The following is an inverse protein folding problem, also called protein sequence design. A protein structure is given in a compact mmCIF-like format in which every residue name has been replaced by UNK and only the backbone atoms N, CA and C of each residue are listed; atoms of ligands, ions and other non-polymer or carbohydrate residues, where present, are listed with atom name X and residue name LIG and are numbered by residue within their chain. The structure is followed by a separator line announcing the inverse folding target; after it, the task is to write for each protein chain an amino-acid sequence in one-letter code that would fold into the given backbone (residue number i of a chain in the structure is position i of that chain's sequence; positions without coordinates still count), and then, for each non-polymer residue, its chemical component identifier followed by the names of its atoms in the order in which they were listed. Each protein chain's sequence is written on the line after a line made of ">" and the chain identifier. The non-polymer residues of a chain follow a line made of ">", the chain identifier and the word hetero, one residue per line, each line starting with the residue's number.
data_IF_777076612617
#
_entry.id   IF_777076612617
#
_cell.length_a   1.000
_cell.length_b   1.000
_cell.length_c   1.000
_cell.angle_alpha   90.00
_cell.angle_beta   90.00
_cell.angle_gamma   90.00
#
_symmetry.space_group_name_H-M   'P 1'
#
loop_
_entity.id
_entity.type
_entity.pdbx_description
1 polymer ?
#
# COMPACT_ATOMS: atom_id res chain seq x y z
N UNK A 1 53.23 1.57 -18.57
CA UNK A 1 53.97 0.26 -18.48
C UNK A 1 53.19 -0.99 -18.91
N UNK A 2 53.34 -2.49 -19.66
CA UNK A 2 52.30 -3.23 -19.36
C UNK A 2 52.89 -4.47 -18.30
N UNK A 3 51.83 -5.18 -17.36
CA UNK A 3 51.97 -5.81 -16.83
C UNK A 3 51.67 -7.18 -16.99
N UNK A 4 52.06 -8.20 -16.78
CA UNK A 4 52.04 -9.92 -16.24
C UNK A 4 52.34 -9.70 -15.24
N UNK A 5 51.51 -9.96 -14.09
CA UNK A 5 52.17 -10.23 -12.71
C UNK A 5 51.36 -11.25 -11.94
N UNK A 6 51.78 -12.38 -11.34
CA UNK A 6 50.74 -13.17 -10.23
C UNK A 6 50.27 -12.42 -9.31
N UNK A 7 51.50 -11.63 -8.44
CA UNK A 7 51.36 -10.28 -7.01
C UNK A 7 52.11 -9.24 -7.75
N UNK A 8 51.09 -8.10 -7.54
CA UNK A 8 51.97 -6.59 -7.24
C UNK A 8 51.46 -5.82 -6.48
N UNK A 9 52.48 -5.27 -5.53
CA UNK A 9 52.44 -4.58 -4.53
C UNK A 9 52.30 -2.99 -5.15
N UNK A 10 51.34 -2.11 -5.37
CA UNK A 10 51.72 -0.81 -5.59
C UNK A 10 51.88 0.21 -4.23
N UNK A 11 53.01 0.49 -4.11
CA UNK A 11 53.21 1.71 -2.75
C UNK A 11 52.60 2.67 -2.57
N UNK A 12 52.59 3.52 -1.75
CA UNK A 12 51.98 5.14 -1.41
C UNK A 12 52.56 5.99 -2.38
N UNK A 13 51.28 6.39 -3.21
CA UNK A 13 51.54 7.81 -4.10
C UNK A 13 52.02 7.02 -5.33
N UNK A 14 51.35 6.05 -5.84
CA UNK A 14 51.58 5.52 -7.01
C UNK A 14 50.82 5.89 -8.44
N UNK A 15 51.46 5.64 -9.62
CA UNK A 15 50.73 6.14 -11.01
C UNK A 15 50.95 4.35 -11.51
N UNK A 16 49.60 4.19 -11.88
CA UNK A 16 49.53 3.06 -12.61
C UNK A 16 49.02 2.85 -14.24
N UNK A 17 49.38 2.91 -15.16
CA UNK A 17 48.95 3.20 -16.15
C UNK A 17 47.80 2.18 -17.05
N UNK A 18 48.59 0.89 -17.14
CA UNK A 18 47.83 -0.48 -17.48
C UNK A 18 48.35 -1.64 -16.69
N UNK A 19 47.53 -2.48 -16.35
CA UNK A 19 47.65 -3.41 -16.02
C UNK A 19 46.70 -4.39 -16.84
N UNK A 20 47.30 -6.05 -17.50
CA UNK A 20 46.99 -6.88 -18.62
C UNK A 20 46.32 -7.80 -17.59
N UNK A 21 46.64 -8.87 -16.79
CA UNK A 21 47.00 -9.68 -16.22
C UNK A 21 47.67 -9.35 -15.14
N UNK A 22 46.63 -9.69 -14.02
CA UNK A 22 46.77 -9.89 -12.36
C UNK A 22 46.09 -10.63 -11.65
N UNK A 23 46.52 -12.04 -10.83
CA UNK A 23 45.78 -12.60 -10.28
C UNK A 23 45.40 -11.32 -8.76
N UNK A 24 46.64 -11.12 -7.98
CA UNK A 24 46.48 -9.65 -7.19
C UNK A 24 47.42 -8.37 -7.23
N UNK A 25 46.20 -7.52 -6.69
CA UNK A 25 46.61 -5.95 -7.00
C UNK A 25 46.42 -5.37 -5.54
N UNK A 26 47.36 -4.70 -5.04
CA UNK A 26 47.61 -4.46 -3.93
C UNK A 26 47.30 -2.99 -3.90
N UNK A 27 46.67 -2.35 -3.82
CA UNK A 27 47.00 -0.94 -4.09
C UNK A 27 47.17 0.00 -2.90
N UNK A 28 48.11 0.83 -2.85
CA UNK A 28 48.40 1.53 -1.81
C UNK A 28 47.76 2.67 -1.47
N UNK A 29 47.92 3.76 -0.29
CA UNK A 29 47.24 5.02 -0.26
C UNK A 29 47.67 5.72 -1.14
N UNK A 30 46.46 6.83 -1.87
CA UNK A 30 46.97 7.62 -2.55
C UNK A 30 47.12 7.17 -4.14
N UNK A 31 46.69 5.95 -4.82
CA UNK A 31 47.53 5.24 -6.24
C UNK A 31 46.34 5.57 -6.79
N UNK A 32 46.67 6.14 -8.31
CA UNK A 32 46.28 6.21 -9.15
C UNK A 32 46.36 5.03 -10.41
N UNK A 33 45.27 4.10 -10.57
CA UNK A 33 45.17 3.44 -11.86
C UNK A 33 44.22 3.14 -12.80
N UNK A 34 44.44 3.98 -13.98
CA UNK A 34 43.91 4.28 -15.22
C UNK A 34 43.36 2.44 -15.82
N UNK A 35 43.65 1.40 -16.14
CA UNK A 35 43.30 0.29 -16.87
C UNK A 35 43.07 -0.84 -16.09
N UNK A 36 42.70 -1.48 -15.68
CA UNK A 36 42.80 -2.81 -15.35
C UNK A 36 42.18 -3.88 -15.81
N UNK A 37 42.43 -4.89 -16.92
CA UNK A 37 42.43 -5.54 -18.10
C UNK A 37 41.30 -6.66 -17.55
N UNK A 38 42.40 -7.32 -16.81
CA UNK A 38 42.05 -9.09 -15.87
C UNK A 38 42.48 -8.70 -15.12
N UNK A 39 41.80 -9.03 -13.73
CA UNK A 39 42.23 -9.08 -12.17
C UNK A 39 41.49 -9.99 -11.63
N UNK A 40 41.79 -10.87 -10.88
CA UNK A 40 41.35 -12.37 -9.94
C UNK A 40 41.02 -11.13 -8.54
N UNK A 41 42.04 -10.45 -8.06
CA UNK A 41 41.94 -9.87 -6.78
C UNK A 41 42.57 -8.79 -6.86
N UNK A 42 41.87 -7.68 -6.39
CA UNK A 42 42.12 -5.85 -6.45
C UNK A 42 41.82 -5.22 -4.74
N UNK A 43 42.19 -5.15 -4.05
CA UNK A 43 42.57 -4.83 -2.75
C UNK A 43 43.09 -2.81 -3.00
N UNK A 44 42.07 -1.96 -3.07
CA UNK A 44 42.48 -0.56 -3.40
C UNK A 44 42.68 0.21 -1.74
N UNK A 45 43.60 0.62 -1.56
CA UNK A 45 43.87 1.27 -0.12
C UNK A 45 43.03 2.84 -0.08
N UNK A 46 43.57 3.57 0.45
CA UNK A 46 42.72 4.48 0.87
C UNK A 46 42.92 5.98 0.21
N UNK A 47 41.72 6.70 -0.26
CA UNK A 47 42.02 7.82 -1.42
C UNK A 47 42.78 7.31 -3.05
N UNK A 48 42.15 6.13 -3.36
CA UNK A 48 42.38 5.34 -4.85
C UNK A 48 41.46 5.84 -5.61
N UNK A 49 42.13 6.07 -6.94
CA UNK A 49 41.24 6.47 -7.66
C UNK A 49 41.28 4.95 -8.89
N UNK A 50 40.42 4.79 -9.60
CA UNK A 50 40.20 3.62 -10.55
C UNK A 50 39.48 4.43 -11.59
N UNK A 51 40.15 4.35 -12.84
CA UNK A 51 39.20 4.79 -14.07
C UNK A 51 38.31 3.28 -14.97
N UNK A 52 38.82 2.61 -15.27
CA UNK A 52 38.80 1.09 -15.69
C UNK A 52 39.33 0.45 -15.01
N UNK A 53 38.26 -0.59 -15.11
CA UNK A 53 38.19 -2.55 -14.49
C UNK A 53 36.98 -2.78 -15.64
N UNK A 54 37.90 -4.37 -16.66
CA UNK A 54 36.69 -4.95 -17.31
C UNK A 54 36.35 -6.12 -16.98
N UNK A 55 37.61 -6.94 -16.52
CA UNK A 55 37.15 -8.04 -15.39
C UNK A 55 37.39 -8.17 -14.42
N UNK A 56 37.33 -8.09 -12.95
CA UNK A 56 37.58 -8.39 -12.06
C UNK A 56 36.62 -9.48 -10.79
N UNK A 57 37.38 -10.68 -10.44
CA UNK A 57 36.47 -11.15 -10.02
C UNK A 57 36.51 -10.84 -8.63
N UNK A 58 37.02 -10.21 -7.47
CA UNK A 58 37.02 -9.23 -6.60
C UNK A 58 37.38 -8.54 -6.15
N UNK A 59 36.50 -7.21 -6.17
CA UNK A 59 37.29 -6.16 -5.87
C UNK A 59 37.20 -5.53 -4.50
N UNK A 60 37.92 -5.08 -3.53
CA UNK A 60 37.38 -4.55 -2.15
C UNK A 60 38.44 -3.23 -2.07
N UNK A 61 37.23 -2.12 -2.24
CA UNK A 61 37.30 -0.60 -2.20
C UNK A 61 38.00 -0.05 -0.83
N UNK A 62 39.19 0.01 -0.87
CA UNK A 62 39.25 1.12 0.75
C UNK A 62 38.57 2.51 0.81
N UNK A 63 38.65 2.88 1.67
CA UNK A 63 38.23 4.69 1.67
C UNK A 63 37.98 5.61 1.01
N UNK A 64 37.02 6.12 1.06
CA UNK A 64 36.92 7.41 -0.07
C UNK A 64 38.03 6.80 -2.16
N UNK A 65 37.13 5.77 -2.51
CA UNK A 65 38.05 5.08 -3.07
C UNK A 65 37.07 5.74 -4.78
N UNK A 66 37.38 6.17 -5.83
CA UNK A 66 37.15 6.54 -7.02
C UNK A 66 36.94 5.63 -8.15
N UNK A 67 35.64 5.20 -8.23
CA UNK A 67 35.68 3.90 -9.66
C UNK A 67 34.94 4.61 -10.75
N UNK A 68 35.25 4.71 -11.94
CA UNK A 68 34.57 5.11 -12.76
C UNK A 68 33.92 4.10 -13.63
N UNK A 69 34.22 3.21 -14.26
CA UNK A 69 33.45 1.71 -14.54
C UNK A 69 34.43 0.63 -14.32
N UNK A 70 33.51 -0.35 -14.30
CA UNK A 70 33.49 -1.68 -14.06
C UNK A 70 32.80 -2.21 -14.75
N UNK A 71 33.18 -3.21 -15.36
CA UNK A 71 32.45 -3.78 -17.34
C UNK A 71 31.90 -5.12 -15.83
N UNK A 72 32.87 -5.86 -15.88
CA UNK A 72 32.22 -6.81 -15.09
C UNK A 72 33.11 -7.29 -13.43
N UNK A 73 32.36 -7.13 -12.57
CA UNK A 73 32.72 -7.74 -11.55
C UNK A 73 31.74 -8.95 -10.41
N UNK A 74 32.32 -10.43 -10.58
CA UNK A 74 31.91 -11.20 -9.75
C UNK A 74 31.43 -10.31 -8.38
N UNK A 75 32.31 -9.86 -7.29
CA UNK A 75 31.83 -9.29 -6.23
C UNK A 75 32.94 -8.17 -6.07
N UNK A 76 31.91 -6.80 -5.19
CA UNK A 76 32.86 -5.76 -5.16
C UNK A 76 32.40 -5.20 -3.44
N UNK A 77 33.35 -5.21 -2.79
CA UNK A 77 32.88 -4.93 -1.39
C UNK A 77 33.53 -3.22 -1.28
N UNK A 78 32.68 -2.36 -1.62
CA UNK A 78 33.11 -1.07 -0.92
C UNK A 78 32.81 -0.33 0.24
N UNK A 79 34.50 0.43 0.22
CA UNK A 79 34.45 0.64 1.99
C UNK A 79 33.12 2.29 2.01
N UNK A 80 33.65 2.68 3.09
CA UNK A 80 33.44 4.25 3.06
C UNK A 80 33.84 5.41 2.17
N UNK A 81 33.07 6.18 2.16
CA UNK A 81 32.89 6.62 0.98
C UNK A 81 33.61 6.89 -0.42
N UNK A 82 32.86 5.67 -0.98
CA UNK A 82 33.26 5.40 -2.30
C UNK A 82 32.70 6.05 -3.20
N UNK A 83 32.91 6.13 -4.58
CA UNK A 83 32.00 6.63 -5.33
C UNK A 83 32.33 5.76 -6.86
N UNK A 84 31.32 5.29 -7.38
CA UNK A 84 31.39 4.36 -8.24
C UNK A 84 30.48 4.69 -9.59
N UNK A 85 30.74 5.43 -10.60
CA UNK A 85 29.76 5.92 -12.44
C UNK A 85 29.41 5.17 -12.38
N UNK A 86 29.85 3.93 -12.95
CA UNK A 86 28.97 2.54 -13.69
C UNK A 86 29.59 1.64 -13.45
N UNK A 87 28.64 0.58 -13.22
CA UNK A 87 28.64 -0.95 -13.51
C UNK A 87 27.99 -1.43 -14.00
N UNK A 88 28.53 -2.39 -15.13
CA UNK A 88 27.51 -2.85 -16.29
C UNK A 88 26.84 -4.46 -15.42
N UNK A 89 27.71 -5.45 -15.20
CA UNK A 89 27.75 -6.53 -14.45
C UNK A 89 27.93 -7.09 -13.09
N UNK A 90 27.07 -7.36 -12.58
CA UNK A 90 28.15 -7.80 -11.50
C UNK A 90 27.32 -8.72 -10.50
N UNK A 91 27.52 -9.79 -9.74
CA UNK A 91 27.24 -10.97 -8.99
C UNK A 91 26.65 -10.15 -7.73
N UNK A 92 27.27 -10.02 -7.11
CA UNK A 92 27.38 -9.20 -5.91
C UNK A 92 28.21 -8.57 -5.12
N UNK A 93 27.18 -6.76 -4.72
CA UNK A 93 27.64 -5.33 -4.28
C UNK A 93 27.54 -5.47 -2.72
N UNK A 94 28.35 -5.46 -1.39
CA UNK A 94 28.49 -5.05 -0.11
C UNK A 94 29.12 -3.10 -0.29
N UNK A 95 28.11 -2.46 -0.45
CA UNK A 95 28.23 -0.46 -0.80
C UNK A 95 28.20 -0.56 1.07
N UNK A 96 29.59 -0.36 1.49
CA UNK A 96 29.35 0.58 2.84
C UNK A 96 28.73 2.20 2.99
N UNK A 97 29.14 2.70 4.48
CA UNK A 97 28.52 4.07 4.75
C UNK A 97 28.49 5.06 3.55
N UNK A 98 28.30 5.92 3.12
CA UNK A 98 27.99 6.85 2.18
C UNK A 98 28.62 6.57 1.00
N UNK A 99 28.42 5.48 0.26
CA UNK A 99 28.18 5.35 -1.65
C UNK A 99 27.39 6.05 -2.22
N UNK A 100 28.57 6.43 -3.35
CA UNK A 100 27.30 7.02 -4.02
C UNK A 100 27.37 6.12 -5.51
N UNK A 101 26.75 5.92 -6.13
CA UNK A 101 26.59 4.85 -7.50
C UNK A 101 25.63 5.50 -8.40
N UNK A 102 25.89 5.75 -9.64
CA UNK A 102 25.28 6.35 -10.76
C UNK A 102 24.29 5.38 -11.05
N UNK A 103 25.29 4.25 -11.69
CA UNK A 103 24.21 3.29 -12.47
C UNK A 103 24.89 1.96 -12.92
N UNK A 104 23.62 0.79 -12.51
CA UNK A 104 24.14 0.15 -12.52
C UNK A 104 23.37 -0.55 -13.86
N UNK A 105 23.58 -1.21 -14.43
CA UNK A 105 23.51 -1.95 -15.91
C UNK A 105 22.39 -3.37 -15.07
N UNK A 106 23.06 -4.48 -14.65
CA UNK A 106 22.57 -5.74 -13.98
C UNK A 106 23.17 -5.64 -13.07
N UNK A 107 22.80 -6.26 -11.89
CA UNK A 107 22.51 -6.75 -10.43
C UNK A 107 22.09 -8.26 -10.37
N UNK A 108 22.72 -9.07 -9.70
CA UNK A 108 22.32 -10.38 -8.88
C UNK A 108 22.30 -9.65 -7.88
N UNK A 109 22.68 -9.49 -6.71
CA UNK A 109 22.69 -8.95 -5.05
C UNK A 109 23.41 -7.61 -4.76
N UNK A 110 22.45 -6.78 -4.44
CA UNK A 110 22.96 -5.14 -4.08
C UNK A 110 22.81 -4.99 -2.39
N UNK A 111 23.63 -5.73 -1.53
CA UNK A 111 23.76 -5.06 -0.31
C UNK A 111 24.25 -3.45 -0.25
N UNK A 112 23.27 -2.50 -0.04
CA UNK A 112 23.44 -1.23 0.27
C UNK A 112 23.83 -0.65 1.55
N UNK A 113 24.40 -0.02 2.46
CA UNK A 113 24.92 0.83 3.80
C UNK A 113 24.07 1.55 4.02
N UNK A 114 24.75 2.10 5.08
CA UNK A 114 24.00 3.53 5.45
C UNK A 114 24.54 4.60 4.75
N UNK A 115 23.06 5.43 4.33
CA UNK A 115 23.66 6.53 3.96
C UNK A 115 24.26 6.50 2.41
N UNK A 116 23.43 5.43 1.56
CA UNK A 116 24.00 5.46 -0.38
C UNK A 116 23.05 6.16 -0.88
N UNK A 117 23.58 6.06 -2.23
CA UNK A 117 22.84 7.06 -3.27
C UNK A 117 22.88 6.37 -4.51
N UNK A 118 21.57 5.92 -5.05
CA UNK A 118 21.92 5.20 -6.38
C UNK A 118 20.78 5.44 -7.11
N UNK A 119 21.34 6.40 -8.31
CA UNK A 119 20.60 6.91 -9.32
C UNK A 119 19.83 5.97 -9.84
N UNK A 120 20.54 4.84 -10.53
CA UNK A 120 19.57 4.11 -11.59
C UNK A 120 20.73 2.20 -11.43
N UNK A 121 19.20 1.60 -11.55
CA UNK A 121 19.10 0.36 -11.25
C UNK A 121 18.51 -0.19 -12.84
N UNK A 122 19.08 -0.57 -13.57
CA UNK A 122 17.84 -1.43 -14.99
C UNK A 122 17.49 -2.68 -14.27
N UNK A 123 18.39 -3.45 -14.53
CA UNK A 123 17.91 -4.95 -13.81
C UNK A 123 19.09 -5.49 -12.01
N UNK A 124 17.64 -5.66 -11.39
CA UNK A 124 18.42 -6.58 -10.06
C UNK A 124 17.64 -7.26 -9.72
N UNK A 125 18.40 -8.99 -9.67
CA UNK A 125 17.53 -9.84 -8.77
C UNK A 125 17.27 -9.12 -7.24
N UNK A 126 17.79 -9.18 -6.59
CA UNK A 126 17.89 -8.35 -5.04
C UNK A 126 18.70 -7.50 -4.66
N UNK A 127 17.93 -6.40 -4.04
CA UNK A 127 18.34 -5.21 -3.15
C UNK A 127 18.18 -5.09 -2.19
N UNK A 128 18.82 -4.86 -1.12
CA UNK A 128 18.72 -4.75 0.19
C UNK A 128 19.06 -3.03 0.41
N UNK A 129 18.52 -2.29 0.65
CA UNK A 129 18.90 -1.06 0.93
C UNK A 129 18.55 -0.29 2.52
N UNK A 130 20.11 -0.01 2.88
CA UNK A 130 19.92 0.13 4.33
C UNK A 130 19.47 1.50 4.61
N UNK A 131 19.97 1.84 6.02
CA UNK A 131 19.14 2.91 6.61
C UNK A 131 19.67 4.49 5.80
N UNK A 132 18.57 5.39 5.77
CA UNK A 132 18.88 6.46 4.65
C UNK A 132 19.47 6.51 3.24
N UNK A 133 19.17 5.28 2.81
CA UNK A 133 19.40 4.91 1.11
C UNK A 133 18.19 6.12 0.31
N UNK A 134 18.53 6.53 -0.59
CA UNK A 134 18.37 7.35 -1.98
C UNK A 134 17.95 6.09 -2.80
N UNK A 135 17.33 6.37 -3.44
CA UNK A 135 16.91 5.08 -4.91
C UNK A 135 16.06 6.54 -5.75
N UNK A 136 16.74 6.58 -6.93
CA UNK A 136 15.98 7.75 -7.99
C UNK A 136 15.10 6.48 -8.57
N UNK A 137 15.51 5.67 -9.71
CA UNK A 137 15.31 4.34 -10.62
C UNK A 137 15.42 3.38 -10.24
N UNK A 138 14.01 2.46 -10.47
CA UNK A 138 14.63 1.14 -10.75
C UNK A 138 14.18 0.69 -11.61
N UNK A 139 14.45 0.21 -12.62
CA UNK A 139 12.82 0.15 -13.69
C UNK A 139 13.07 -1.98 -13.43
N UNK A 140 13.92 -2.59 -13.25
CA UNK A 140 13.45 -4.20 -12.81
C UNK A 140 13.89 -4.79 -11.65
N UNK A 141 13.12 -5.43 -10.63
CA UNK A 141 13.72 -5.88 -9.38
C UNK A 141 12.77 -6.90 -8.92
N UNK A 142 13.61 -8.11 -8.91
CA UNK A 142 12.95 -9.06 -8.35
C UNK A 142 12.18 -8.96 -7.11
N UNK A 143 13.53 -8.13 -5.96
CA UNK A 143 12.86 -7.91 -4.74
C UNK A 143 14.01 -6.96 -3.78
N UNK A 144 13.15 -5.77 -3.86
CA UNK A 144 13.53 -4.81 -2.81
C UNK A 144 13.52 -5.23 -1.33
N UNK A 145 13.92 -4.84 -0.30
CA UNK A 145 14.16 -4.84 1.11
C UNK A 145 14.71 -3.56 0.84
N UNK A 146 13.64 -2.40 1.21
CA UNK A 146 14.17 -1.30 1.93
C UNK A 146 14.21 -0.67 2.96
N UNK A 147 15.23 -0.46 4.36
CA UNK A 147 15.60 -0.63 5.14
C UNK A 147 14.70 1.18 5.64
N UNK A 148 15.02 1.24 7.14
CA UNK A 148 14.71 2.55 7.50
C UNK A 148 15.09 3.99 7.19
N UNK A 149 14.35 4.92 7.29
CA UNK A 149 13.88 6.10 6.23
C UNK A 149 14.89 5.99 4.86
N UNK A 150 14.35 4.92 4.09
CA UNK A 150 14.79 5.00 2.36
C UNK A 150 13.75 6.35 1.53
N UNK A 151 14.32 6.30 0.51
CA UNK A 151 13.20 7.08 -0.22
C UNK A 151 13.51 6.76 -1.73
N UNK A 152 12.82 6.04 -2.50
CA UNK A 152 12.58 5.60 -3.61
C UNK A 152 11.62 6.41 -4.57
N UNK A 153 12.26 6.90 -5.29
CA UNK A 153 11.35 7.85 -6.08
C UNK A 153 10.29 7.44 -7.16
N UNK A 154 10.98 5.97 -8.17
CA UNK A 154 10.64 5.19 -9.62
C UNK A 154 10.76 3.80 -9.12
N UNK A 155 9.68 2.94 -9.16
CA UNK A 155 9.80 1.30 -9.84
C UNK A 155 9.10 1.42 -10.86
N UNK A 156 9.38 0.41 -12.17
CA UNK A 156 8.52 0.35 -13.04
C UNK A 156 7.93 -0.86 -12.60
N UNK A 157 8.88 -2.32 -12.56
CA UNK A 157 8.75 -3.40 -12.56
C UNK A 157 9.50 -3.73 -10.80
N UNK A 158 8.45 -4.80 -10.02
CA UNK A 158 8.77 -5.17 -8.98
C UNK A 158 8.09 -6.46 -8.76
N UNK A 159 8.48 -7.30 -8.15
CA UNK A 159 7.73 -8.70 -7.88
C UNK A 159 7.89 -8.51 -6.40
N UNK A 160 8.56 -8.13 -5.73
CA UNK A 160 8.23 -8.14 -4.20
C UNK A 160 9.22 -6.57 -3.55
N UNK A 161 8.48 -5.64 -2.84
CA UNK A 161 9.05 -4.79 -2.46
C UNK A 161 8.50 -4.98 -0.93
N UNK A 162 9.70 -4.66 0.66
CA UNK A 162 9.18 -4.92 1.69
C UNK A 162 10.16 -3.34 2.00
N UNK A 163 8.55 -2.38 2.19
CA UNK A 163 9.23 -1.10 2.64
C UNK A 163 9.55 -0.84 4.04
N UNK A 164 10.49 -0.79 4.93
CA UNK A 164 10.89 -0.50 6.07
C UNK A 164 10.17 1.10 7.04
N UNK A 165 10.17 1.05 7.90
CA UNK A 165 9.90 2.19 9.00
C UNK A 165 10.40 3.61 8.12
N UNK A 166 9.50 4.57 8.04
CA UNK A 166 9.75 5.62 7.39
C UNK A 166 10.25 5.99 6.19
N UNK A 167 9.59 4.85 5.25
CA UNK A 167 10.27 4.83 3.96
C UNK A 167 8.91 5.58 2.75
N UNK A 168 9.94 6.43 1.94
CA UNK A 168 8.93 7.32 1.19
C UNK A 168 9.12 6.67 -0.30
N UNK A 169 8.12 6.49 -0.81
CA UNK A 169 8.08 6.17 -2.01
C UNK A 169 7.07 6.86 -3.22
N UNK A 170 7.55 7.42 -4.60
CA UNK A 170 6.75 8.30 -5.07
C UNK A 170 5.97 7.55 -6.02
N UNK A 171 6.56 6.47 -6.56
CA UNK A 171 5.97 5.99 -7.75
C UNK A 171 6.27 4.57 -7.93
N UNK A 172 5.19 3.58 -8.10
CA UNK A 172 5.58 2.29 -8.23
C UNK A 172 4.47 2.08 -9.60
N UNK A 173 4.63 1.80 -10.61
CA UNK A 173 4.07 1.29 -11.81
C UNK A 173 3.52 -0.09 -11.45
N UNK A 174 3.95 -1.41 -11.60
CA UNK A 174 3.67 -2.44 -11.41
C UNK A 174 3.95 -3.41 -10.18
N UNK A 175 3.62 -4.09 -9.19
CA UNK A 175 4.53 -4.46 -8.40
C UNK A 175 3.31 -5.76 -7.50
N UNK A 176 4.30 -7.13 -7.71
CA UNK A 176 3.18 -8.01 -7.62
C UNK A 176 2.99 -8.51 -5.59
N UNK A 177 3.81 -7.93 -5.16
CA UNK A 177 3.43 -7.61 -3.94
C UNK A 177 4.56 -6.54 -2.93
N UNK A 178 3.64 -5.64 -2.22
CA UNK A 178 4.37 -4.60 -1.94
C UNK A 178 3.76 -4.85 0.21
N UNK A 179 4.68 -4.74 0.73
CA UNK A 179 5.04 -4.77 2.13
C UNK A 179 5.18 -3.27 3.06
N UNK A 180 4.51 -2.54 2.98
CA UNK A 180 4.51 -1.34 3.72
C UNK A 180 5.02 -1.00 5.08
N UNK A 181 5.67 -1.17 5.80
CA UNK A 181 6.22 -0.83 7.18
C UNK A 181 5.86 0.19 7.86
N UNK A 182 6.10 0.45 9.03
CA UNK A 182 5.52 1.70 9.81
C UNK A 182 6.02 2.84 9.02
N UNK A 183 4.83 3.88 9.34
CA UNK A 183 4.63 5.48 8.64
C UNK A 183 5.54 5.52 7.11
N UNK A 184 4.97 4.72 6.38
CA UNK A 184 5.20 4.46 5.07
C UNK A 184 4.60 5.38 4.38
N UNK A 185 5.19 6.48 3.58
CA UNK A 185 4.24 7.33 2.77
C UNK A 185 4.24 6.80 0.82
N UNK A 186 3.74 6.60 0.40
CA UNK A 186 2.90 5.85 -0.63
C UNK A 186 2.22 6.62 -1.81
N UNK A 187 2.92 7.80 -2.68
CA UNK A 187 2.27 8.70 -3.49
C UNK A 187 1.29 8.02 -4.61
N UNK A 188 1.67 7.15 -5.06
CA UNK A 188 0.99 6.17 -6.38
C UNK A 188 1.46 4.80 -6.87
N UNK A 189 0.92 4.17 -6.63
CA UNK A 189 0.38 2.87 -7.12
C UNK A 189 -0.54 2.70 -8.09
N UNK A 190 0.01 2.52 -9.55
CA UNK A 190 -0.73 1.78 -10.74
C UNK A 190 -1.32 0.40 -10.91
N UNK A 191 -0.71 -0.51 -10.64
CA UNK A 191 -0.98 -1.74 -10.17
C UNK A 191 -0.40 -2.52 -9.34
N UNK A 192 -0.85 -2.69 -8.20
CA UNK A 192 -0.33 -4.11 -7.08
C UNK A 192 -1.18 -5.42 -7.34
N UNK A 193 -1.11 -6.24 -6.94
CA UNK A 193 -1.56 -7.70 -6.78
C UNK A 193 -2.23 -7.63 -5.10
N UNK A 194 -1.04 -7.77 -4.22
CA UNK A 194 -1.57 -7.61 -3.13
C UNK A 194 -0.24 -5.88 -1.97
N UNK A 195 -1.16 -5.26 -1.66
CA UNK A 195 -0.76 -4.58 -0.94
C UNK A 195 -1.12 -4.93 0.56
N UNK A 196 0.19 -4.86 1.62
CA UNK A 196 0.07 -4.93 2.81
C UNK A 196 0.32 -3.69 3.61
N UNK A 197 -0.27 -2.63 3.98
CA UNK A 197 0.31 -1.69 4.85
C UNK A 197 0.38 -1.36 6.22
N UNK A 198 1.76 -1.29 6.67
CA UNK A 198 1.32 -1.39 8.29
C UNK A 198 0.71 -0.09 9.23
N UNK A 199 1.39 0.43 10.42
CA UNK A 199 0.73 0.99 10.71
C UNK A 199 0.89 2.43 10.59
N UNK A 200 -0.31 3.06 10.37
CA UNK A 200 0.76 4.95 9.86
C UNK A 200 0.86 4.95 8.34
N UNK A 201 0.63 4.35 7.91
CA UNK A 201 0.65 4.55 6.10
C UNK A 201 -0.20 5.30 5.80
N UNK A 202 0.56 6.04 4.82
CA UNK A 202 0.06 7.30 3.68
C UNK A 202 -0.46 6.64 2.44
N UNK A 203 -1.41 6.39 1.64
CA UNK A 203 -1.36 5.97 0.18
C UNK A 203 -2.04 7.03 -0.07
N UNK A 204 -1.33 8.30 -1.42
CA UNK A 204 -2.99 9.11 -2.01
C UNK A 204 -3.41 8.33 -2.98
N UNK A 205 -2.97 7.53 -4.05
CA UNK A 205 -3.16 6.97 -5.20
C UNK A 205 -3.32 5.60 -5.45
N UNK A 206 -4.13 4.61 -5.74
CA UNK A 206 -4.02 3.40 -5.88
C UNK A 206 -5.07 2.96 -7.39
N UNK A 207 -4.36 2.72 -8.48
CA UNK A 207 -5.61 2.63 -9.53
C UNK A 207 -6.29 1.33 -9.70
N UNK A 208 -4.92 0.28 -9.58
CA UNK A 208 -5.74 -1.37 -9.34
C UNK A 208 -4.89 -2.14 -8.42
N UNK A 209 -5.55 -2.57 -7.17
CA UNK A 209 -5.48 -3.74 -6.11
C UNK A 209 -6.03 -4.82 -6.85
N UNK A 210 -5.62 -5.64 -6.57
CA UNK A 210 -6.29 -7.26 -6.03
C UNK A 210 -6.59 -7.45 -4.75
N UNK A 211 -5.89 -7.12 -4.08
CA UNK A 211 -6.05 -6.94 -2.30
C UNK A 211 -5.20 -6.12 -1.79
N UNK A 212 -5.88 -5.20 -0.92
CA UNK A 212 -5.32 -3.95 0.08
C UNK A 212 -5.71 -4.43 1.58
N UNK A 213 -4.61 -4.99 2.14
CA UNK A 213 -4.31 -4.99 3.47
C UNK A 213 -4.10 -3.85 4.40
N UNK A 214 -5.00 -2.87 5.20
CA UNK A 214 -4.85 -1.88 5.25
C UNK A 214 -4.26 -2.10 7.08
N UNK A 215 -3.67 -1.46 7.82
CA UNK A 215 -2.70 -1.54 9.12
C UNK A 215 -3.85 -0.57 10.24
N UNK A 216 -3.67 -0.45 11.36
CA UNK A 216 -3.70 0.18 11.70
C UNK A 216 -3.73 2.11 11.11
N UNK A 217 -4.75 3.11 11.56
CA UNK A 217 -4.24 4.41 10.89
C UNK A 217 -3.50 4.78 9.92
N UNK A 218 -4.35 3.82 8.96
CA UNK A 218 -4.14 4.04 7.80
C UNK A 218 -4.63 5.19 7.08
N UNK A 219 -4.21 5.68 5.74
CA UNK A 219 -4.90 7.17 5.29
C UNK A 219 -4.80 6.82 3.91
N UNK A 220 -6.08 6.55 3.58
CA UNK A 220 -5.70 6.18 1.52
C UNK A 220 -6.49 7.21 1.06
N UNK A 221 -6.52 7.86 0.49
CA UNK A 221 -7.03 9.55 -0.49
C UNK A 221 -7.84 9.01 -1.54
N UNK A 222 -7.49 7.58 -2.55
CA UNK A 222 -8.21 7.40 -3.39
C UNK A 222 -7.68 5.50 -3.84
N UNK A 223 -8.51 4.94 -4.30
CA UNK A 223 -8.74 3.68 -4.83
C UNK A 223 -9.75 3.86 -6.22
N UNK A 224 -8.70 3.09 -7.36
CA UNK A 224 -9.78 3.70 -8.47
C UNK A 224 -10.94 1.89 -8.65
N UNK A 225 -10.37 0.90 -8.70
CA UNK A 225 -10.59 -0.45 -8.58
C UNK A 225 -10.10 -1.43 -7.36
N UNK A 226 -10.61 -1.90 -6.65
CA UNK A 226 -9.93 -3.02 -5.71
C UNK A 226 -10.85 -4.39 -5.52
N UNK A 227 -10.41 -5.83 -5.88
CA UNK A 227 -11.13 -6.69 -5.70
C UNK A 227 -11.05 -7.00 -3.63
N UNK A 228 -10.73 -6.76 -2.91
CA UNK A 228 -10.81 -7.00 -1.69
C UNK A 228 -9.74 -5.64 -0.82
N UNK A 229 -10.07 -4.67 0.01
CA UNK A 229 -10.15 -4.18 1.25
C UNK A 229 -10.44 -4.27 2.14
N UNK A 230 -9.23 -4.79 2.92
CA UNK A 230 -9.39 -5.22 4.51
C UNK A 230 -8.85 -4.00 5.23
N UNK A 231 -10.08 -3.20 5.86
CA UNK A 231 -9.37 -1.94 6.36
C UNK A 231 -9.11 -1.99 8.20
N UNK A 232 -7.56 -2.11 8.63
CA UNK A 232 -8.00 -1.88 9.82
C UNK A 232 -8.30 -1.04 10.71
N UNK A 233 -8.12 -1.26 12.14
CA UNK A 233 -8.54 -0.16 13.05
C UNK A 233 -7.78 1.46 12.97
N UNK A 234 -8.87 2.46 13.11
CA UNK A 234 -8.74 3.68 12.79
C UNK A 234 -8.57 4.02 11.42
N UNK A 235 -8.61 3.50 10.44
CA UNK A 235 -8.63 3.97 8.96
C UNK A 235 -9.13 4.73 8.06
N UNK A 236 -8.65 5.88 7.64
CA UNK A 236 -9.77 7.31 6.87
C UNK A 236 -9.47 6.65 5.20
N UNK A 237 -10.48 6.38 4.12
CA UNK A 237 -10.31 6.11 3.12
C UNK A 237 -11.07 7.24 2.50
N UNK A 238 -10.81 8.18 1.73
CA UNK A 238 -11.56 9.19 1.21
C UNK A 238 -12.41 8.51 0.26
N UNK A 239 -11.87 7.79 -1.03
CA UNK A 239 -12.61 7.91 -2.26
C UNK A 239 -12.53 5.99 -2.61
N UNK A 240 -13.79 5.42 -3.00
CA UNK A 240 -13.50 3.66 -3.41
C UNK A 240 -14.42 4.32 -4.56
N UNK A 241 -13.83 3.81 -5.75
CA UNK A 241 -15.01 3.89 -6.99
C UNK A 241 -15.19 2.68 -7.24
N UNK A 242 -14.49 1.59 -7.30
CA UNK A 242 -14.91 0.16 -7.53
C UNK A 242 -14.54 -0.79 -6.49
N UNK A 243 -15.10 -1.32 -5.79
CA UNK A 243 -14.65 -2.35 -4.47
C UNK A 243 -15.88 -3.72 -4.85
N UNK A 244 -15.03 -4.98 -5.20
CA UNK A 244 -15.88 -6.25 -5.13
C UNK A 244 -16.28 -6.26 -3.24
N UNK A 245 -15.15 -6.20 -2.39
CA UNK A 245 -15.31 -6.79 -1.12
C UNK A 245 -15.06 -5.48 -0.27
N UNK A 246 -15.32 -4.85 0.69
CA UNK A 246 -14.79 -3.84 1.77
C UNK A 246 -15.10 -4.64 2.71
N UNK A 247 -14.17 -4.93 3.87
CA UNK A 247 -14.29 -5.18 5.24
C UNK A 247 -13.16 -3.83 5.95
N UNK A 248 -14.63 -3.41 6.47
CA UNK A 248 -14.04 -1.93 7.35
C UNK A 248 -14.26 -2.15 9.19
N UNK A 249 -12.64 -2.39 9.86
CA UNK A 249 -12.72 -2.53 10.46
C UNK A 249 -12.91 -1.52 11.73
N UNK A 250 -12.63 -1.66 12.99
CA UNK A 250 -13.31 -0.52 14.00
C UNK A 250 -12.63 0.61 13.42
N UNK A 251 -13.45 1.78 14.04
CA UNK A 251 -13.68 3.50 13.93
C UNK A 251 -12.90 3.56 12.79
N UNK A 252 -13.38 3.53 11.29
CA UNK A 252 -12.92 3.76 10.09
C UNK A 252 -13.97 4.52 9.64
N UNK A 253 -13.28 5.37 8.62
CA UNK A 253 -14.06 6.38 8.33
C UNK A 253 -14.24 6.23 6.85
N UNK A 254 -14.80 6.13 5.80
CA UNK A 254 -15.28 6.18 4.55
C UNK A 254 -15.65 7.54 4.02
N UNK A 255 -15.42 8.23 3.23
CA UNK A 255 -16.19 9.45 2.35
C UNK A 255 -16.98 9.21 1.38
N UNK A 256 -16.72 8.53 0.43
CA UNK A 256 -17.21 7.82 -0.52
C UNK A 256 -17.20 6.45 -1.16
N UNK A 257 -18.05 5.58 -1.28
CA UNK A 257 -18.28 4.49 -2.29
C UNK A 257 -18.95 4.72 -3.27
N UNK A 258 -18.53 4.64 -4.76
CA UNK A 258 -19.57 4.25 -5.73
C UNK A 258 -20.14 3.19 -6.16
N UNK A 259 -19.37 2.14 -6.13
CA UNK A 259 -19.75 0.62 -6.70
C UNK A 259 -18.81 0.29 -5.26
N UNK A 260 -19.98 -0.78 -4.93
CA UNK A 260 -19.61 -2.42 -3.44
C UNK A 260 -20.15 -3.33 -4.12
N UNK A 261 -19.67 -4.61 -3.75
CA UNK A 261 -20.60 -5.58 -4.41
C UNK A 261 -20.94 -6.03 -2.77
N UNK A 262 -19.93 -6.17 -1.67
CA UNK A 262 -20.21 -6.50 -0.31
C UNK A 262 -19.17 -5.45 0.58
N UNK A 263 -20.19 -4.93 1.26
CA UNK A 263 -19.78 -4.01 2.53
C UNK A 263 -20.25 -4.52 4.06
N UNK A 264 -18.69 -5.08 4.15
CA UNK A 264 -19.27 -5.33 5.94
C UNK A 264 -18.40 -4.02 6.55
N UNK A 265 -19.40 -3.66 7.44
CA UNK A 265 -18.63 -2.03 8.03
C UNK A 265 -18.94 -2.67 9.97
N UNK A 266 -17.74 -2.71 10.15
CA UNK A 266 -17.17 -3.10 11.48
C UNK A 266 -17.37 -2.16 12.93
N UNK A 267 -17.57 -2.26 14.28
CA UNK A 267 -17.85 -1.58 15.47
C UNK A 267 -17.62 0.40 14.92
N UNK A 268 -17.99 0.94 15.14
CA UNK A 268 -17.84 2.54 15.32
C UNK A 268 -17.40 3.07 13.78
N UNK A 269 -17.66 2.45 12.71
CA UNK A 269 -17.68 2.88 11.03
C UNK A 269 -18.42 4.39 11.00
N UNK A 270 -17.72 4.86 9.91
CA UNK A 270 -18.65 5.90 9.55
C UNK A 270 -18.54 6.04 7.94
N UNK A 271 -19.47 5.67 7.66
CA UNK A 271 -19.73 6.11 5.99
C UNK A 271 -20.36 7.15 5.84
N UNK A 272 -20.19 8.14 4.52
CA UNK A 272 -20.96 9.44 4.48
C UNK A 272 -21.51 9.15 2.95
N UNK A 273 -21.01 8.34 1.97
CA UNK A 273 -21.56 8.42 0.87
C UNK A 273 -21.44 6.97 0.15
N UNK A 274 -22.57 6.22 -0.06
CA UNK A 274 -23.01 4.75 -0.72
C UNK A 274 -23.44 5.18 -2.31
N UNK A 275 -22.83 4.81 -3.29
CA UNK A 275 -24.15 4.95 -4.32
C UNK A 275 -24.64 3.63 -4.50
N UNK A 276 -23.93 2.60 -5.09
CA UNK A 276 -24.09 1.17 -5.33
C UNK A 276 -23.50 0.33 -4.50
N UNK A 277 -24.58 -0.46 -3.52
CA UNK A 277 -24.08 -1.67 -3.05
C UNK A 277 -24.84 -2.42 -2.98
N UNK A 278 -24.40 -3.94 -3.52
CA UNK A 278 -25.48 -4.95 -3.53
C UNK A 278 -25.42 -5.82 -2.06
N UNK A 279 -24.50 -5.56 -1.41
CA UNK A 279 -25.03 -6.04 0.40
C UNK A 279 -23.93 -5.61 1.26
N UNK A 280 -25.25 -4.58 2.17
CA UNK A 280 -24.07 -4.02 3.59
C UNK A 280 -24.49 -4.42 4.72
N UNK A 281 -23.35 -5.22 5.37
CA UNK A 281 -23.61 -5.60 6.34
C UNK A 281 -22.81 -4.70 7.97
N UNK A 282 -23.53 -3.74 8.54
CA UNK A 282 -23.18 -3.02 9.17
C UNK A 282 -22.97 -3.63 10.88
N UNK A 283 -21.97 -3.32 11.20
CA UNK A 283 -21.85 -3.96 12.72
C UNK A 283 -22.65 -2.82 13.76
N UNK A 284 -21.71 -2.79 15.46
CA UNK A 284 -22.38 -2.25 15.95
C UNK A 284 -21.66 -0.56 15.96
N UNK A 285 -23.06 0.39 16.05
CA UNK A 285 -22.55 2.10 16.31
C UNK A 285 -22.22 2.43 14.83
N UNK A 286 -22.90 2.03 13.67
CA UNK A 286 -22.41 2.25 12.63
C UNK A 286 -23.28 3.67 11.97
N UNK A 287 -22.38 4.92 11.30
CA UNK A 287 -23.36 5.87 11.03
C UNK A 287 -22.98 6.03 9.37
N UNK A 288 -23.83 5.83 8.76
CA UNK A 288 -24.55 5.98 7.43
C UNK A 288 -25.17 7.58 6.61
N UNK A 289 -24.59 7.89 6.62
CA UNK A 289 -25.22 9.27 5.94
C UNK A 289 -26.47 9.08 4.67
N UNK A 290 -25.57 8.87 3.59
CA UNK A 290 -25.90 8.73 2.24
C UNK A 290 -26.21 7.31 1.53
N UNK A 291 -27.02 6.83 1.43
CA UNK A 291 -27.38 4.91 0.98
C UNK A 291 -28.24 5.47 -0.73
N UNK A 292 -27.29 5.57 -1.53
CA UNK A 292 -28.66 6.08 -2.77
C UNK A 292 -29.29 4.49 -3.43
N UNK A 293 -28.23 3.25 -3.62
CA UNK A 293 -28.94 2.08 -4.11
C UNK A 293 -28.33 1.00 -3.63
N UNK A 294 -29.10 0.26 -2.24
CA UNK A 294 -28.75 -1.48 -1.62
C UNK A 294 -29.85 -2.37 -1.97
N UNK A 295 -29.24 -3.27 -2.54
CA UNK A 295 -30.22 -4.57 -3.02
C UNK A 295 -30.67 -5.05 -1.18
N UNK A 296 -29.04 -5.24 -0.52
CA UNK A 296 -29.64 -5.91 1.07
C UNK A 296 -28.63 -4.76 1.98
N UNK A 297 -29.38 -4.65 2.95
CA UNK A 297 -29.19 -4.06 4.05
C UNK A 297 -29.06 -4.69 5.47
N UNK A 298 -28.37 -5.53 6.10
CA UNK A 298 -28.33 -5.66 7.52
C UNK A 298 -27.65 -4.80 8.39
N UNK A 299 -28.67 -3.96 9.27
CA UNK A 299 -27.95 -3.30 10.27
C UNK A 299 -28.14 -3.38 11.52
N UNK A 300 -26.71 -4.09 12.33
CA UNK A 300 -26.70 -4.08 13.32
C UNK A 300 -26.96 -3.17 14.94
N UNK A 301 -26.40 -3.50 15.96
CA UNK A 301 -26.60 -2.93 17.18
C UNK A 301 -26.40 -1.34 16.85
N UNK A 302 -27.47 -0.35 17.21
CA UNK A 302 -27.22 1.15 17.15
C UNK A 302 -26.53 1.66 16.48
N UNK A 303 -27.50 1.47 14.98
CA UNK A 303 -26.49 2.17 13.47
C UNK A 303 -27.59 3.15 13.29
N UNK A 304 -26.80 4.26 13.11
CA UNK A 304 -27.65 5.29 12.74
C UNK A 304 -27.84 5.41 10.89
N UNK A 305 -28.97 6.09 10.31
CA UNK A 305 -28.78 5.78 8.79
C UNK A 305 -29.89 7.07 8.13
N UNK A 306 -29.29 7.87 8.23
CA UNK A 306 -29.76 9.29 7.56
C UNK A 306 -30.64 9.46 6.23
N UNK A 307 -30.10 8.86 5.30
CA UNK A 307 -30.70 8.60 3.76
C UNK A 307 -30.65 7.27 3.42
N UNK A 308 -32.00 6.64 2.95
CA UNK A 308 -32.08 5.75 1.73
C UNK A 308 -32.66 5.92 0.65
N UNK A 309 -32.33 5.89 -0.21
CA UNK A 309 -33.09 6.30 -1.83
C UNK A 309 -34.07 4.80 -2.38
N UNK A 310 -33.08 3.82 -2.52
CA UNK A 310 -34.21 2.30 -2.71
C UNK A 310 -33.10 1.62 -2.20
N UNK A 311 -33.80 0.81 -1.28
CA UNK A 311 -33.78 -0.95 -0.53
C UNK A 311 -34.01 -1.77 -1.09
N UNK A 312 -34.17 -2.84 -1.55
CA UNK A 312 -34.74 -3.96 -1.86
C UNK A 312 -34.93 -4.59 -0.68
N UNK A 313 -34.01 -4.34 0.09
CA UNK A 313 -34.14 -5.51 1.83
C UNK A 313 -33.27 -4.52 2.76
N UNK A 314 -33.96 -4.30 3.73
CA UNK A 314 -33.48 -3.77 5.01
C UNK A 314 -33.71 -4.72 6.16
N UNK A 315 -32.81 -5.37 6.93
CA UNK A 315 -33.35 -6.11 7.91
C UNK A 315 -32.39 -5.16 9.22
N UNK A 316 -32.95 -4.17 9.56
CA UNK A 316 -32.58 -3.28 11.34
C UNK A 316 -32.55 -3.79 12.37
N UNK A 317 -31.18 -4.36 12.97
CA UNK A 317 -30.92 -4.55 14.28
C UNK A 317 -31.52 -4.13 15.54
N UNK A 318 -31.22 -4.27 16.36
CA UNK A 318 -31.38 -3.36 17.88
C UNK A 318 -31.20 -1.74 17.88
N UNK A 319 -31.96 -0.97 18.33
CA UNK A 319 -31.77 0.18 18.39
C UNK A 319 -30.90 0.88 17.08
N UNK A 320 -31.66 0.44 15.99
CA UNK A 320 -30.98 1.74 14.81
C UNK A 320 -32.07 2.89 14.52
N UNK A 321 -31.71 3.89 14.29
CA UNK A 321 -32.70 4.84 13.73
C UNK A 321 -31.44 4.74 11.98
N UNK A 322 -33.33 5.52 11.43
CA UNK A 322 -33.62 5.62 10.37
C UNK A 322 -33.98 6.98 9.98
N UNK A 323 -33.59 7.96 9.09
CA UNK A 323 -34.30 8.92 9.45
C UNK A 323 -35.28 8.90 8.13
N UNK A 324 -34.84 8.78 6.91
CA UNK A 324 -35.25 8.55 5.37
C UNK A 324 -35.26 7.65 4.54
N UNK A 325 -36.19 7.16 4.28
CA UNK A 325 -36.34 5.80 2.84
C UNK A 325 -37.28 6.51 2.19
N UNK A 326 -36.75 6.25 1.13
CA UNK A 326 -37.63 6.64 -0.05
C UNK A 326 -38.72 5.69 -0.58
N UNK A 327 -38.12 4.36 -1.24
CA UNK A 327 -38.62 3.28 -1.85
C UNK A 327 -37.68 1.64 -1.02
N UNK A 328 -38.52 1.00 -0.48
CA UNK A 328 -37.75 0.10 0.15
C UNK A 328 -39.22 -1.35 0.26
N UNK A 329 -38.56 -2.25 -0.90
CA UNK A 329 -39.26 -3.32 -0.68
C UNK A 329 -39.59 -3.91 0.45
N UNK A 330 -38.93 -4.74 1.37
CA UNK A 330 -38.80 -5.19 2.31
C UNK A 330 -38.38 -4.54 3.67
N UNK A 331 -38.91 -3.79 4.64
CA UNK A 331 -38.11 -3.62 5.85
C UNK A 331 -38.71 -4.43 6.96
N UNK A 332 -37.98 -5.31 7.45
CA UNK A 332 -37.65 -5.80 8.84
C UNK A 332 -37.00 -4.78 10.05
N UNK A 333 -37.91 -4.55 11.00
CA UNK A 333 -37.25 -3.27 11.95
C UNK A 333 -37.29 -4.30 13.11
N UNK A 334 -36.01 -4.06 13.64
CA UNK A 334 -35.95 -4.74 15.01
C UNK A 334 -36.53 -4.16 16.24
N UNK A 335 -36.04 -4.75 17.38
CA UNK A 335 -36.43 -4.15 18.74
C UNK A 335 -35.96 -2.79 18.87
N UNK A 336 -36.76 -1.72 19.08
CA UNK A 336 -36.77 -0.18 19.61
C UNK A 336 -36.02 0.35 18.08
N UNK A 337 -36.67 0.29 17.36
CA UNK A 337 -35.94 0.61 15.88
C UNK A 337 -36.90 2.26 15.67
N UNK A 338 -36.50 3.30 15.54
CA UNK A 338 -36.94 4.54 15.30
C UNK A 338 -36.76 4.76 13.97
N UNK A 339 -38.29 5.57 12.51
CA UNK A 339 -37.69 5.59 11.73
C UNK A 339 -38.82 7.17 11.43
N UNK A 340 -38.21 7.95 11.08
CA UNK A 340 -38.67 9.00 10.88
C UNK A 340 -39.56 9.15 9.88
N UNK A 341 -39.36 8.77 8.34
CA UNK A 341 -39.91 8.67 7.32
C UNK A 341 -39.81 7.84 6.36
N UNK A 342 -40.71 6.68 6.01
CA UNK A 342 -40.93 5.94 4.72
C UNK A 342 -41.75 6.56 3.53
N UNK A 343 -41.71 6.82 2.11
CA UNK A 343 -42.59 7.17 1.27
C UNK A 343 -43.44 5.97 0.75
N UNK A 344 -42.70 5.01 -0.14
CA UNK A 344 -42.95 4.05 -0.01
C UNK A 344 -42.42 2.24 0.52
N UNK A 345 -43.12 1.42 0.99
CA UNK A 345 -42.87 0.18 1.26
C UNK A 345 -44.05 -0.80 0.90
N UNK A 346 -43.28 -1.91 0.25
CA UNK A 346 -44.04 -3.12 -0.35
C UNK A 346 -44.36 -3.65 1.58
N UNK A 347 -43.31 -4.31 1.90
CA UNK A 347 -43.43 -5.09 3.20
C UNK A 347 -42.81 -3.95 4.26
N UNK A 348 -43.36 -4.33 5.77
CA UNK A 348 -42.87 -3.67 6.53
C UNK A 348 -43.38 -4.71 7.52
N UNK A 349 -41.99 -5.52 8.53
CA UNK A 349 -42.00 -6.12 9.74
C UNK A 349 -41.41 -5.21 10.72
N UNK A 350 -42.75 -4.63 11.69
CA UNK A 350 -42.33 -3.91 12.93
C UNK A 350 -42.10 -4.92 13.97
N UNK A 351 -40.99 -5.17 14.63
CA UNK A 351 -40.56 -5.72 15.63
C UNK A 351 -41.12 -5.10 17.07
N UNK A 352 -40.63 -5.39 18.10
CA UNK A 352 -41.25 -4.75 19.70
C UNK A 352 -40.53 -3.31 20.00
N UNK A 353 -41.64 -2.52 20.34
CA UNK A 353 -41.21 -1.03 20.65
C UNK A 353 -40.47 -0.24 19.44
N UNK A 354 -41.19 -0.61 18.07
CA UNK A 354 -40.56 0.14 17.23
C UNK A 354 -41.49 1.96 17.28
N UNK A 355 -40.80 2.66 16.63
CA UNK A 355 -41.69 3.95 16.39
C UNK A 355 -41.29 4.04 14.81
N UNK A 356 -42.40 4.67 14.07
CA UNK A 356 -42.28 4.90 12.69
C UNK A 356 -43.16 6.44 12.60
N UNK A 357 -42.50 7.46 12.56
CA UNK A 357 -43.45 9.00 12.03
C UNK A 357 -44.40 8.68 11.11
N UNK A 358 -43.82 8.44 10.00
CA UNK A 358 -44.48 8.63 8.62
C UNK A 358 -44.38 7.52 7.58
N UNK A 359 -45.49 6.90 7.43
CA UNK A 359 -45.89 6.42 6.02
C UNK A 359 -46.60 6.72 5.20
N UNK A 360 -45.79 7.12 3.85
CA UNK A 360 -47.38 7.44 2.79
C UNK A 360 -47.70 6.52 1.93
N UNK A 361 -47.21 5.53 1.82
CA UNK A 361 -47.48 4.20 1.05
C UNK A 361 -47.27 3.09 1.65
N UNK A 362 -47.74 1.98 2.19
CA UNK A 362 -47.88 0.74 2.73
C UNK A 362 -48.55 -0.55 2.07
N UNK A 363 -48.03 -1.38 1.37
CA UNK A 363 -48.74 -2.37 0.78
C UNK A 363 -49.26 -3.07 1.80
N UNK A 364 -48.38 -3.67 2.65
CA UNK A 364 -48.50 -4.47 4.05
C UNK A 364 -47.75 -4.27 5.21
N UNK A 365 -47.83 -4.31 6.40
CA UNK A 365 -47.89 -3.85 7.65
C UNK A 365 -47.86 -4.70 8.64
N UNK A 366 -47.09 -5.44 9.15
CA UNK A 366 -47.25 -6.24 10.42
C UNK A 366 -46.52 -5.84 11.56
N UNK A 367 -47.18 -6.13 12.56
CA UNK A 367 -46.44 -4.78 13.75
C UNK A 367 -46.81 -5.54 15.17
N UNK A 368 -45.65 -5.61 15.57
CA UNK A 368 -45.41 -6.59 16.87
C UNK A 368 -46.09 -5.50 18.34
N UNK A 369 -46.15 -6.09 19.20
CA UNK A 369 -46.07 -5.45 20.69
C UNK A 369 -45.81 -4.07 20.99
N UNK A 370 -46.29 -3.24 21.06
CA UNK A 370 -45.78 -1.62 21.39
C UNK A 370 -45.14 -0.54 20.41
N UNK A 371 -45.45 -1.36 19.41
CA UNK A 371 -45.45 -0.57 18.32
C UNK A 371 -46.21 0.83 17.75
N UNK A 372 -45.61 2.06 17.59
CA UNK A 372 -46.49 3.04 17.74
C UNK A 372 -46.16 3.50 16.33
N UNK A 373 -46.92 3.90 15.29
CA UNK A 373 -46.89 4.55 13.79
C UNK A 373 -47.82 5.86 14.06
N UNK A 374 -47.38 6.88 14.19
CA UNK A 374 -48.10 8.71 14.23
C UNK A 374 -49.22 8.45 12.90
N UNK A 375 -48.54 7.90 11.35
CA UNK A 375 -49.30 8.57 10.40
C UNK A 375 -48.51 7.37 9.48
N UNK A 376 -49.98 7.05 8.60
CA UNK A 376 -50.35 6.12 7.57
C UNK A 376 -51.00 6.71 6.87
N UNK A 377 -50.54 7.62 5.28
CA UNK A 377 -51.90 8.23 4.28
C UNK A 377 -52.45 6.84 3.92
N UNK A 378 -51.99 5.86 3.44
CA UNK A 378 -52.50 4.34 3.19
C UNK A 378 -51.85 3.59 2.95
N UNK A 379 -52.59 2.28 3.89
CA UNK A 379 -51.82 0.78 3.86
C UNK A 379 -53.13 0.37 3.61
N UNK A 380 -52.19 -1.17 2.30
CA UNK A 380 -53.59 -2.15 1.72
C UNK A 380 -53.94 -3.10 3.11
N UNK A 381 -53.08 -3.62 3.52
CA UNK A 381 -53.14 -4.76 5.16
C UNK A 381 -51.90 -4.82 5.44
N UNK A 382 -52.97 -4.66 7.40
CA UNK A 382 -52.42 -4.03 8.65
C UNK A 382 -52.69 -5.43 9.12
N UNK A 383 -51.91 -5.89 10.17
CA UNK A 383 -51.89 -7.07 10.99
C UNK A 383 -51.08 -6.70 12.11
N UNK A 384 -51.56 -5.96 13.38
CA UNK A 384 -51.71 -5.31 14.36
C UNK A 384 -51.56 -6.25 15.74
N UNK A 385 -50.44 -6.61 16.49
CA UNK A 385 -50.16 -7.56 17.70
C UNK A 385 -50.77 -6.91 19.32
N UNK A 386 -51.32 -7.17 20.40
CA UNK A 386 -51.36 -6.73 21.04
C UNK A 386 -50.91 -5.35 21.38
N UNK A 387 -51.62 -4.56 22.10
CA UNK A 387 -51.19 -2.80 22.14
C UNK A 387 -50.46 -2.33 21.32
N UNK A 388 -51.06 -2.29 19.89
CA UNK A 388 -50.27 -1.41 18.80
C UNK A 388 -50.92 -0.11 18.82
N UNK A 389 -50.63 0.88 18.69
CA UNK A 389 -51.25 1.80 18.14
C UNK A 389 -50.97 3.01 16.41
N UNK A 390 -51.61 2.79 16.22
CA UNK A 390 -51.15 2.91 14.88
C UNK A 390 -52.22 4.25 14.37
#
# INVERSE_FOLDING_TARGET
>A
MILLCASLAAGPKTHVERILLCASLAAGPKTHVERILLCASLAAGPKTHVERILLCASLAAGPKTHVERILLCASLAAGPKTHVERILLYASLAAGPKTHVERILLCASLAAGPKTHVEMILLCASLAAGPKTHVERILLCASLAAGPKTHVERILLCASLAAGPKTHVEMILLCASLAAGPKTHVERILLCASLAAGPKTHVERILLCASLAAGPKTHVERILLCASLAAGPKTHVERILLCASLAAGPKTHVERILLCASLAAGPKTHVERILLCASLAAGPKTHFERILLCASLAAGPKTHVERILLCASLAAGPKTHVERILLCASLAAGPKTHVERILLCASLAAGPKTHVERILLCASLAAGPKTHVERILLCASLAAGPKTLA
#
